data_IF_553623001469
#
_entry.id   IF_553623001469
#
_cell.length_a   1.000
_cell.length_b   1.000
_cell.length_c   1.000
_cell.angle_alpha   90.00
_cell.angle_beta   90.00
_cell.angle_gamma   90.00
#
_symmetry.space_group_name_H-M   'P 1'
#
loop_
_entity.id
_entity.type
_entity.pdbx_description
1 polymer ?
#
# COMPACT_ATOMS: atom_id res chain seq x y z
N UNK A 1 1.25 -3.74 63.09
CA UNK A 1 -0.01 -3.40 63.84
C UNK A 1 -0.75 -2.63 62.81
N UNK A 2 -1.83 -3.38 63.35
CA UNK A 2 -3.59 -2.82 62.18
C UNK A 2 -3.74 -2.66 60.79
N UNK A 3 -4.58 -3.89 60.66
CA UNK A 3 -5.29 -3.83 59.28
C UNK A 3 -5.90 -3.09 59.33
N UNK A 4 -7.02 -3.06 58.41
CA UNK A 4 -8.01 -2.35 57.82
C UNK A 4 -8.50 -2.90 56.48
N UNK A 5 -9.61 -3.50 56.11
CA UNK A 5 -10.32 -3.79 55.32
C UNK A 5 -11.81 -2.68 55.65
N UNK A 6 -11.81 -1.99 54.31
CA UNK A 6 -13.30 -1.85 53.67
C UNK A 6 -13.65 -2.28 52.23
N UNK A 7 -14.32 -2.92 51.69
CA UNK A 7 -16.16 -3.08 52.03
C UNK A 7 -16.18 -2.34 50.86
N UNK A 8 -17.01 -3.20 50.02
CA UNK A 8 -17.69 -3.05 48.74
C UNK A 8 -18.57 -2.24 48.85
N UNK A 9 -19.05 -1.17 47.66
CA UNK A 9 -20.42 -0.41 47.78
C UNK A 9 -20.56 -1.15 45.92
N UNK A 10 -21.56 -1.76 45.50
CA UNK A 10 -22.02 -2.31 44.49
C UNK A 10 -22.66 -0.52 44.20
N UNK A 11 -22.51 0.06 43.18
CA UNK A 11 -23.69 0.90 42.69
C UNK A 11 -23.77 0.49 41.39
N UNK A 12 -25.16 -0.18 41.11
CA UNK A 12 -25.73 -0.24 39.89
C UNK A 12 -26.49 0.26 39.14
N UNK A 13 -26.46 0.67 37.76
CA UNK A 13 -27.13 1.70 36.89
C UNK A 13 -26.81 2.24 36.16
N UNK A 14 -27.13 2.26 34.83
CA UNK A 14 -26.80 3.23 33.90
C UNK A 14 -25.86 2.72 32.41
N UNK A 15 -26.88 1.03 31.90
CA UNK A 15 -26.40 0.56 30.59
C UNK A 15 -26.80 1.68 29.51
N UNK A 16 -25.83 2.85 29.41
CA UNK A 16 -26.61 3.28 28.04
C UNK A 16 -25.80 1.84 26.70
N UNK A 17 -26.50 1.53 26.26
CA UNK A 17 -26.17 1.17 25.05
C UNK A 17 -25.30 1.84 24.05
N UNK A 18 -24.11 0.81 24.09
CA UNK A 18 -22.84 1.14 22.96
C UNK A 18 -23.91 0.82 21.54
N UNK A 19 -23.61 2.14 20.22
CA UNK A 19 -23.91 2.24 19.10
C UNK A 19 -23.18 0.71 18.51
N UNK A 20 -24.12 -0.23 18.19
CA UNK A 20 -23.98 -1.02 17.23
C UNK A 20 -22.29 -1.17 16.51
N UNK A 21 -21.37 -2.30 16.78
CA UNK A 21 -20.41 -1.85 16.02
C UNK A 21 -20.86 -2.90 14.69
N UNK A 22 -20.64 -1.81 13.42
CA UNK A 22 -21.74 -2.42 11.92
C UNK A 22 -20.19 -3.34 11.79
N UNK A 23 -20.12 -4.45 11.79
CA UNK A 23 -19.28 -6.07 11.04
C UNK A 23 -18.95 -5.27 9.92
N UNK A 24 -17.20 -5.42 10.21
CA UNK A 24 -16.21 -5.20 8.63
C UNK A 24 -16.87 -6.21 7.92
N UNK A 25 -16.92 -5.83 6.46
CA UNK A 25 -16.69 -7.33 5.63
C UNK A 25 -15.96 -8.14 5.84
N UNK A 26 -16.46 -8.88 5.70
CA UNK A 26 -15.51 -10.48 6.44
C UNK A 26 -14.57 -10.44 5.20
N UNK A 27 -13.32 -10.34 5.88
CA UNK A 27 -12.41 -10.80 4.67
C UNK A 27 -12.63 -12.00 3.73
N UNK A 28 -12.77 -11.91 2.58
CA UNK A 28 -12.89 -12.99 2.06
C UNK A 28 -12.01 -13.38 1.97
N UNK A 29 -11.96 -15.27 2.70
CA UNK A 29 -11.21 -16.48 3.05
C UNK A 29 -10.55 -16.48 1.23
N UNK A 30 -9.24 -16.38 1.99
CA UNK A 30 -8.63 -16.87 0.76
C UNK A 30 -8.94 -17.90 0.25
N UNK A 31 -9.25 -18.33 -1.16
CA UNK A 31 -9.40 -19.16 -1.74
C UNK A 31 -8.00 -20.39 -1.94
N UNK A 32 -8.00 -21.22 -1.78
CA UNK A 32 -7.02 -22.70 -1.54
C UNK A 32 -6.60 -22.30 -2.96
N UNK A 33 -5.26 -21.66 -2.97
CA UNK A 33 -5.09 -21.52 -4.44
C UNK A 33 -4.15 -23.23 -4.92
N UNK A 34 -4.86 -23.73 -5.62
CA UNK A 34 -4.65 -24.68 -6.42
C UNK A 34 -2.84 -24.80 -6.31
N UNK A 35 -2.02 -26.66 -5.98
CA UNK A 35 -0.52 -25.80 -6.03
C UNK A 35 -0.53 -25.61 -7.06
N UNK A 36 0.53 -24.33 -7.89
CA UNK A 36 1.23 -24.04 -8.35
C UNK A 36 1.69 -25.34 -9.35
N UNK A 37 1.18 -25.32 -10.70
CA UNK A 37 2.21 -26.71 -11.44
C UNK A 37 3.93 -26.50 -11.31
N UNK A 38 4.27 -27.33 -10.89
CA UNK A 38 6.00 -27.13 -10.54
C UNK A 38 6.34 -26.73 -12.24
N UNK A 39 6.94 -25.85 -12.46
CA UNK A 39 7.48 -25.04 -13.91
C UNK A 39 8.75 -25.36 -13.94
N UNK A 40 9.17 -25.91 -12.94
CA UNK A 40 10.81 -26.52 -12.91
C UNK A 40 11.65 -25.30 -13.23
N UNK A 41 11.32 -24.20 -13.29
CA UNK A 41 11.71 -22.42 -13.09
C UNK A 41 12.67 -22.80 -11.42
N UNK A 42 13.81 -22.34 -11.62
CA UNK A 42 14.04 -22.08 -9.93
C UNK A 42 15.17 -20.89 -10.36
N UNK A 43 15.84 -20.20 -9.54
CA UNK A 43 16.74 -18.99 -9.93
C UNK A 43 18.12 -19.61 -9.72
N UNK A 44 18.75 -19.31 -10.54
CA UNK A 44 20.63 -19.83 -10.78
C UNK A 44 21.20 -18.58 -9.80
N UNK A 45 20.75 -17.40 -9.32
CA UNK A 45 21.21 -16.63 -8.60
C UNK A 45 20.67 -15.42 -7.84
N UNK A 46 20.62 -14.52 -7.07
CA UNK A 46 19.56 -13.87 -6.35
C UNK A 46 19.16 -13.28 -7.70
N UNK A 47 17.84 -12.55 -7.08
CA UNK A 47 16.66 -11.95 -7.56
C UNK A 47 16.38 -10.76 -7.30
N UNK A 48 16.62 -9.96 -8.16
CA UNK A 48 16.99 -8.16 -8.20
C UNK A 48 15.31 -8.18 -8.41
N UNK A 49 14.65 -7.31 -7.24
CA UNK A 49 13.45 -6.39 -7.05
C UNK A 49 13.41 -5.02 -7.61
N UNK A 50 13.13 -4.66 -8.68
CA UNK A 50 12.84 -3.03 -8.55
C UNK A 50 11.79 -2.05 -7.98
N UNK A 51 12.23 -1.44 -6.98
CA UNK A 51 10.96 -0.75 -6.34
C UNK A 51 11.23 0.80 -7.03
N UNK A 52 10.31 1.12 -7.87
CA UNK A 52 10.41 2.46 -8.29
C UNK A 52 10.25 3.83 -7.62
N UNK A 53 10.86 3.81 -6.78
CA UNK A 53 10.50 5.07 -4.85
C UNK A 53 11.88 4.92 -4.99
N UNK A 54 11.76 5.75 -3.81
CA UNK A 54 13.32 6.05 -2.54
C UNK A 54 13.36 4.83 -1.57
N UNK A 55 14.36 4.48 -1.44
CA UNK A 55 14.34 3.70 -0.36
C UNK A 55 13.74 4.43 1.17
N UNK A 56 13.16 3.43 1.78
CA UNK A 56 12.61 3.89 3.32
C UNK A 56 10.82 4.06 3.09
N UNK A 57 10.48 4.71 1.71
CA UNK A 57 8.62 4.87 1.75
C UNK A 57 8.21 4.02 2.42
N UNK A 58 6.81 3.89 1.84
CA UNK A 58 5.82 2.60 2.31
C UNK A 58 6.38 1.55 0.96
N UNK A 59 6.17 1.77 0.05
CA UNK A 59 6.69 0.92 -1.34
C UNK A 59 7.80 -0.43 -0.98
N UNK A 60 9.16 0.89 -0.45
CA UNK A 60 10.19 -0.15 -0.46
C UNK A 60 10.13 -1.09 1.33
N UNK A 61 9.28 -0.75 2.04
CA UNK A 61 8.87 -1.30 3.58
C UNK A 61 8.66 -2.51 3.06
N UNK A 62 7.57 -2.44 2.40
CA UNK A 62 6.61 -3.42 1.95
C UNK A 62 7.17 -4.37 1.31
N UNK A 63 8.12 -4.19 0.04
CA UNK A 63 8.83 -5.02 -0.68
C UNK A 63 9.69 -5.70 -0.21
N UNK A 64 10.12 -4.88 1.19
CA UNK A 64 11.48 -5.61 1.91
C UNK A 64 11.23 -6.69 2.55
N UNK A 65 9.68 -6.65 3.35
CA UNK A 65 9.30 -7.61 3.91
C UNK A 65 8.49 -8.62 2.80
N UNK A 66 8.11 -8.68 2.31
CA UNK A 66 8.13 -9.42 1.63
C UNK A 66 8.95 -10.39 0.43
N UNK A 67 10.26 -9.65 0.35
CA UNK A 67 11.40 -10.25 -0.03
C UNK A 67 11.49 -11.48 1.22
N UNK A 68 11.73 -10.97 2.31
CA UNK A 68 12.62 -11.67 3.56
C UNK A 68 11.95 -12.80 3.67
N UNK A 69 10.24 -13.17 3.32
CA UNK A 69 9.50 -14.20 3.36
C UNK A 69 9.56 -15.05 1.96
N UNK A 70 9.08 -14.44 0.97
CA UNK A 70 9.39 -15.06 -0.40
C UNK A 70 10.87 -16.04 -0.56
N UNK A 71 12.31 -15.24 -0.21
CA UNK A 71 13.46 -15.50 -0.47
C UNK A 71 13.40 -17.34 0.30
N UNK A 72 12.67 -17.85 1.31
CA UNK A 72 12.37 -18.63 2.07
C UNK A 72 11.63 -19.81 0.90
N UNK A 73 11.16 -19.88 0.22
CA UNK A 73 10.30 -20.54 -0.74
C UNK A 73 11.03 -20.15 -2.33
N UNK A 74 11.62 -19.15 -2.66
CA UNK A 74 12.84 -18.89 -4.00
C UNK A 74 14.22 -19.46 -3.57
N UNK A 75 14.50 -19.94 -2.33
CA UNK A 75 15.72 -20.50 -2.27
C UNK A 75 17.29 -19.67 -2.76
N UNK A 76 16.74 -18.46 -2.92
CA UNK A 76 17.33 -17.17 -3.66
C UNK A 76 17.47 -15.95 -2.49
N UNK A 77 18.28 -15.51 -2.30
CA UNK A 77 18.28 -13.93 -1.89
C UNK A 77 17.52 -12.62 -3.07
N UNK A 78 16.56 -12.29 -2.69
CA UNK A 78 16.09 -10.94 -3.17
C UNK A 78 16.76 -9.45 -2.93
N UNK A 79 17.34 -9.05 -4.04
CA UNK A 79 18.20 -7.69 -4.00
C UNK A 79 17.22 -6.67 -4.17
N UNK A 80 16.94 -5.65 -3.23
CA UNK A 80 15.97 -4.76 -3.64
C UNK A 80 16.54 -3.20 -4.00
N UNK A 81 16.39 -2.69 -5.55
CA UNK A 81 17.10 -1.86 -6.02
C UNK A 81 15.94 -0.42 -6.25
N UNK A 82 16.31 0.67 -5.79
CA UNK A 82 15.59 1.68 -5.30
C UNK A 82 15.91 2.18 -6.96
N UNK A 83 15.03 2.20 -6.98
CA UNK A 83 15.13 3.25 -9.06
C UNK A 83 13.69 4.75 -8.53
N UNK A 84 14.01 5.79 -8.07
CA UNK A 84 13.41 6.50 -8.07
C UNK A 84 13.42 7.84 -9.26
N UNK A 85 12.35 8.29 -9.29
CA UNK A 85 12.12 9.31 -10.52
C UNK A 85 10.45 9.18 -11.60
N UNK A 86 10.22 10.23 -11.78
CA UNK A 86 8.82 10.26 -12.67
C UNK A 86 7.74 9.68 -12.07
N UNK A 87 7.88 9.64 -11.03
CA UNK A 87 6.65 9.08 -10.07
C UNK A 87 6.54 7.43 -10.06
N UNK A 88 7.87 6.96 -10.43
CA UNK A 88 7.57 5.15 -10.77
C UNK A 88 8.25 4.96 -12.15
N UNK A 89 7.68 5.97 -13.06
CA UNK A 89 8.02 5.74 -14.01
C UNK A 89 9.22 5.36 -15.00
N UNK A 90 10.32 6.06 -14.03
CA UNK A 90 11.98 5.28 -14.60
C UNK A 90 12.24 3.71 -14.16
N UNK A 91 11.85 3.50 -12.85
CA UNK A 91 11.96 2.48 -12.22
C UNK A 91 11.47 1.09 -13.03
N UNK A 92 9.67 1.51 -13.66
CA UNK A 92 9.49 0.34 -14.19
C UNK A 92 9.79 0.40 -15.78
N UNK A 93 10.45 1.80 -16.12
CA UNK A 93 11.34 1.64 -17.74
C UNK A 93 12.16 0.52 -17.11
N UNK A 94 13.13 0.69 -16.33
CA UNK A 94 14.15 -0.31 -16.49
C UNK A 94 13.69 -1.72 -16.19
N UNK A 95 12.54 -2.11 -15.11
CA UNK A 95 12.19 -3.25 -14.98
C UNK A 95 11.67 -3.78 -16.80
N UNK A 96 10.51 -2.63 -17.76
CA UNK A 96 10.52 -3.05 -18.53
C UNK A 96 11.47 -3.73 -19.74
N UNK A 97 12.89 -2.97 -19.70
CA UNK A 97 13.96 -3.58 -20.29
C UNK A 97 14.80 -4.31 -19.87
N UNK A 98 14.39 -5.06 -18.49
CA UNK A 98 15.04 -6.30 -18.14
C UNK A 98 14.69 -7.42 -19.17
N UNK A 99 15.44 -8.47 -18.96
CA UNK A 99 15.70 -10.12 -19.53
C UNK A 99 14.09 -10.75 -18.77
N UNK A 100 13.55 -11.27 -19.42
CA UNK A 100 11.76 -11.63 -19.31
C UNK A 100 12.34 -13.23 -18.46
N UNK A 101 13.55 -13.44 -17.53
CA UNK A 101 13.97 -14.68 -17.45
C UNK A 101 13.73 -15.05 -16.01
N UNK A 102 12.64 -14.03 -15.53
CA UNK A 102 12.70 -14.47 -13.75
C UNK A 102 13.54 -13.86 -12.86
N UNK A 103 14.87 -13.34 -13.35
CA UNK A 103 16.07 -12.63 -12.18
C UNK A 103 15.98 -11.53 -11.93
N UNK A 104 14.89 -10.55 -12.42
CA UNK A 104 14.73 -9.44 -12.56
C UNK A 104 12.63 -8.97 -12.45
N UNK A 105 12.72 -8.80 -10.90
CA UNK A 105 11.33 -8.59 -10.85
C UNK A 105 11.00 -7.13 -10.33
N UNK A 106 9.89 -6.88 -10.10
CA UNK A 106 9.25 -5.03 -9.99
C UNK A 106 8.03 -5.32 -9.30
N UNK A 107 8.12 -4.05 -7.87
CA UNK A 107 7.00 -3.87 -7.09
C UNK A 107 6.11 -2.62 -7.63
N UNK A 108 4.94 -2.73 -8.39
CA UNK A 108 4.23 -1.78 -9.09
C UNK A 108 2.98 -1.35 -7.63
N UNK A 109 2.90 -0.03 -8.44
CA UNK A 109 1.99 0.93 -7.42
C UNK A 109 0.33 1.03 -8.95
N UNK A 110 -0.56 0.79 -8.35
CA UNK A 110 -1.22 0.97 -8.66
C UNK A 110 -2.38 2.15 -8.18
N UNK A 111 -3.31 3.25 -8.68
CA UNK A 111 -3.18 3.65 -10.33
C UNK A 111 -2.01 4.40 -10.79
N UNK A 112 -0.98 4.58 -10.13
CA UNK A 112 0.56 5.73 -10.85
C UNK A 112 1.25 4.73 -11.81
N UNK A 113 1.29 3.41 -11.92
CA UNK A 113 1.54 2.91 -13.00
C UNK A 113 0.40 2.89 -14.11
N UNK A 114 -0.74 3.01 -14.06
CA UNK A 114 -1.32 2.92 -15.52
C UNK A 114 -1.76 4.51 -15.49
N UNK A 115 -1.47 6.03 -14.69
CA UNK A 115 -1.22 6.96 -14.67
C UNK A 115 0.01 7.27 -15.66
N UNK A 116 1.00 6.75 -15.34
CA UNK A 116 2.18 7.05 -15.98
C UNK A 116 2.38 6.60 -17.15
N UNK A 117 1.68 5.24 -18.15
CA UNK A 117 1.22 5.08 -19.34
C UNK A 117 0.33 5.82 -19.76
N UNK A 118 -0.36 6.20 -19.52
CA UNK A 118 -1.74 7.52 -20.17
C UNK A 118 -1.31 8.52 -20.42
N UNK A 119 0.23 9.10 -19.21
CA UNK A 119 0.78 10.14 -19.87
C UNK A 119 2.01 10.41 -20.69
N UNK A 120 2.56 8.93 -21.36
CA UNK A 120 3.26 8.84 -21.41
C UNK A 120 4.79 8.76 -21.02
N UNK A 121 4.73 9.00 -19.69
CA UNK A 121 6.07 9.22 -18.84
C UNK A 121 6.93 8.05 -19.06
N UNK A 122 6.82 6.91 -19.51
CA UNK A 122 7.66 5.67 -19.59
C UNK A 122 7.72 5.41 -20.90
N UNK A 123 8.63 4.67 -21.02
CA UNK A 123 8.75 3.52 -22.87
C UNK A 123 8.55 2.10 -22.38
N UNK A 124 7.08 2.29 -21.82
CA UNK A 124 6.27 0.75 -21.50
C UNK A 124 4.84 0.52 -21.72
N UNK A 125 4.44 -0.18 -21.65
CA UNK A 125 3.14 -0.45 -22.25
C UNK A 125 2.87 -1.50 -20.95
N UNK A 126 1.03 -1.86 -20.83
CA UNK A 126 0.83 -3.22 -19.61
C UNK A 126 1.06 -4.15 -19.94
N UNK A 127 1.51 -4.29 -21.64
CA UNK A 127 1.59 -5.60 -22.66
C UNK A 127 2.98 -6.41 -22.06
N UNK A 128 3.94 -5.12 -21.84
CA UNK A 128 5.26 -5.44 -21.50
C UNK A 128 5.77 -6.04 -20.15
N UNK A 129 4.38 -6.41 -19.21
CA UNK A 129 4.40 -6.92 -17.97
C UNK A 129 3.72 -8.09 -18.01
N UNK A 130 3.86 -8.63 -16.79
CA UNK A 130 3.11 -10.11 -16.58
C UNK A 130 2.89 -10.13 -14.84
N UNK A 131 2.22 -9.74 -14.50
CA UNK A 131 1.59 -9.48 -12.83
C UNK A 131 1.73 -10.89 -12.24
N UNK A 132 2.60 -11.60 -10.97
CA UNK A 132 2.53 -12.59 -10.13
C UNK A 132 1.67 -12.49 -9.43
N UNK A 133 1.35 -11.30 -8.36
CA UNK A 133 0.27 -11.50 -7.75
C UNK A 133 0.36 -9.86 -7.09
N UNK A 134 -1.13 -9.68 -6.71
CA UNK A 134 -1.47 -8.53 -6.20
C UNK A 134 -1.22 -8.44 -4.18
N UNK A 135 0.22 -8.50 -3.62
CA UNK A 135 0.26 -8.07 -2.43
C UNK A 135 -0.43 -7.18 -1.13
N UNK A 136 -0.93 -5.95 -1.80
CA UNK A 136 -1.63 -4.75 -1.05
C UNK A 136 -2.32 -4.63 -1.41
N UNK A 137 -3.36 -4.39 -0.75
CA UNK A 137 -4.52 -3.23 -1.36
C UNK A 137 -5.13 -2.11 -0.50
N UNK A 138 -4.77 -0.91 -0.55
CA UNK A 138 -5.28 0.26 0.29
C UNK A 138 -5.91 0.88 -0.06
N UNK A 139 -6.43 1.81 0.89
CA UNK A 139 -7.84 3.12 0.53
C UNK A 139 -6.89 4.33 0.62
N UNK A 140 -7.08 5.14 -0.05
CA UNK A 140 -7.29 6.51 0.15
C UNK A 140 -7.88 6.90 1.06
N UNK A 141 -7.59 7.91 2.02
CA UNK A 141 -8.13 9.06 3.06
C UNK A 141 -7.86 10.23 2.70
N UNK A 142 -8.76 10.67 3.14
CA UNK A 142 -8.80 12.36 3.07
C UNK A 142 -8.35 12.83 4.62
N UNK A 143 -7.25 13.01 4.85
CA UNK A 143 -7.25 13.56 6.72
C UNK A 143 -7.19 14.98 6.64
N UNK A 144 -7.74 15.55 8.26
CA UNK A 144 -7.42 16.99 7.83
C UNK A 144 -7.17 16.98 9.49
N UNK A 145 -6.55 18.20 9.96
CA UNK A 145 -6.34 18.00 11.65
C UNK A 145 -7.75 17.95 12.73
N UNK A 146 -7.22 17.42 13.73
CA UNK A 146 -8.34 16.96 14.63
C UNK A 146 -8.91 17.61 15.38
N UNK A 147 -8.28 19.10 15.54
CA UNK A 147 -8.61 20.27 16.00
C UNK A 147 -9.04 21.50 15.63
N UNK A 148 -9.49 20.72 13.75
CA UNK A 148 -9.83 21.64 12.88
C UNK A 148 -11.45 21.96 12.97
N UNK A 149 -12.51 21.99 13.18
CA UNK A 149 -13.58 22.48 13.54
C UNK A 149 -14.52 22.67 12.08
N UNK A 150 -14.08 23.24 11.43
CA UNK A 150 -14.69 23.39 10.13
C UNK A 150 -14.91 22.37 9.55
N UNK A 151 -14.44 21.23 9.77
CA UNK A 151 -14.66 20.17 8.69
C UNK A 151 -14.75 18.51 9.61
N UNK A 152 -16.54 18.36 9.68
CA UNK A 152 -16.78 17.38 10.55
C UNK A 152 -16.90 16.22 9.63
N UNK A 153 -17.32 16.34 8.18
CA UNK A 153 -17.32 15.79 7.27
C UNK A 153 -16.75 15.93 6.13
N UNK A 154 -16.47 14.83 4.88
CA UNK A 154 -16.33 15.33 3.69
C UNK A 154 -16.68 16.29 2.33
N UNK A 155 -18.29 16.55 3.12
CA UNK A 155 -19.16 17.72 2.30
C UNK A 155 -18.86 18.48 2.65
N UNK A 156 -18.47 18.73 4.56
CA UNK A 156 -18.12 20.22 4.96
C UNK A 156 -16.83 20.46 4.16
N UNK A 157 -15.80 20.13 3.98
CA UNK A 157 -14.54 20.35 3.18
C UNK A 157 -14.76 20.64 1.92
N UNK A 158 -15.64 19.78 1.39
CA UNK A 158 -16.01 20.26 -0.12
C UNK A 158 -16.47 21.23 -0.39
N UNK A 159 -17.34 21.96 0.01
CA UNK A 159 -18.54 22.86 0.75
C UNK A 159 -17.26 24.03 0.86
N UNK A 160 -16.09 24.07 1.90
CA UNK A 160 -15.66 24.99 1.77
C UNK A 160 -14.35 25.47 0.31
N UNK A 161 -13.68 23.89 -0.11
CA UNK A 161 -13.19 24.51 -0.94
C UNK A 161 -13.98 24.31 -2.37
N UNK A 162 -14.88 25.23 -2.17
CA UNK A 162 -15.81 25.19 -3.38
C UNK A 162 -15.40 26.97 -3.98
N UNK A 163 -15.48 27.23 -2.22
CA UNK A 163 -15.38 28.96 -2.04
C UNK A 163 -13.94 29.17 -1.66
N UNK A 164 -13.09 28.62 -1.11
CA UNK A 164 -11.92 29.03 -0.74
C UNK A 164 -10.55 27.85 -1.11
N UNK A 165 -9.73 29.20 -1.30
CA UNK A 165 -8.66 28.14 -1.84
C UNK A 165 -8.02 27.31 -1.09
N UNK A 166 -7.96 25.95 -0.94
CA UNK A 166 -7.54 25.08 0.01
C UNK A 166 -6.07 24.53 -0.42
N UNK A 167 -4.86 23.74 0.56
CA UNK A 167 -3.67 23.31 0.90
C UNK A 167 -3.68 22.22 1.04
N UNK A 168 -3.57 21.05 0.08
CA UNK A 168 -3.04 19.93 0.15
C UNK A 168 -1.84 19.35 0.31
N UNK A 169 -0.98 18.41 1.01
CA UNK A 169 -0.46 17.68 0.83
C UNK A 169 -0.35 15.95 0.30
N UNK A 170 0.29 16.12 -0.40
CA UNK A 170 0.75 14.43 -1.44
C UNK A 170 1.54 14.20 -1.29
N UNK A 171 2.09 12.82 -1.23
CA UNK A 171 3.31 11.96 -1.79
C UNK A 171 4.26 12.12 -2.63
N UNK A 172 3.64 13.29 -3.54
CA UNK A 172 4.56 13.85 -4.93
C UNK A 172 3.83 14.18 -5.83
N UNK A 173 3.81 15.15 -6.96
CA UNK A 173 3.63 15.05 -8.39
C UNK A 173 3.23 14.20 -9.07
N UNK A 174 1.93 14.19 -9.06
CA UNK A 174 1.69 12.86 -10.03
C UNK A 174 1.63 11.46 -9.77
N UNK A 175 1.39 11.35 -8.73
CA UNK A 175 0.91 10.14 -7.71
C UNK A 175 -0.51 10.57 -7.27
N UNK A 176 -0.87 9.03 -6.91
CA UNK A 176 -2.19 8.41 -7.31
C UNK A 176 -2.99 9.50 -6.05
N UNK A 177 -2.35 9.80 -4.51
CA UNK A 177 -2.93 10.86 -3.94
C UNK A 177 -3.07 12.13 -4.31
N UNK A 178 -2.24 12.76 -5.51
CA UNK A 178 -2.09 13.95 -5.81
C UNK A 178 -3.34 14.02 -7.35
N UNK A 179 -3.40 13.31 -7.82
CA UNK A 179 -4.49 12.92 -8.82
C UNK A 179 -6.07 13.37 -8.52
N UNK A 180 -5.77 12.69 -7.08
CA UNK A 180 -7.51 12.40 -6.73
C UNK A 180 -8.03 13.63 -5.52
N UNK A 181 -6.76 14.65 -5.91
CA UNK A 181 -7.21 16.41 -5.04
C UNK A 181 -7.45 16.40 -5.75
#
# INVERSE_FOLDING_TARGET
ILALCMVFALCACGQTAAPAATEAPAADTAADAAPAEDTGWAPDGPVTMIVAYKAGNGTDVTARVLAQYAEKYIGQTIVIENVDGGSGSLGWSQLAAADPDGMTIGFMNLPNFNSSIVKGLGTYTTADFKAICNHVTETSLVLVRADDDRFATIDDLVAYAKENTTVASTNGAQASNHIGA
#
